data_IF_163388210723
#
_entry.id   IF_163388210723
#
_cell.length_a   1.000
_cell.length_b   1.000
_cell.length_c   1.000
_cell.angle_alpha   90.00
_cell.angle_beta   90.00
_cell.angle_gamma   90.00
#
_symmetry.space_group_name_H-M   'P 1'
#
loop_
_entity.id
_entity.type
_entity.pdbx_description
1 polymer ?
2 non-polymer ?
3 water ?
#
# COMPACT_ATOMS: atom_id res chain seq x y z
N UNK A 39 14.37 15.09 -4.13
CA UNK A 39 13.61 14.54 -2.99
C UNK A 39 14.12 13.17 -2.53
N UNK A 40 14.55 13.09 -1.26
CA UNK A 40 15.15 11.88 -0.69
C UNK A 40 14.18 11.24 0.31
N UNK A 41 13.37 10.30 -0.19
CA UNK A 41 12.28 9.70 0.56
C UNK A 41 12.69 8.39 1.22
N UNK A 42 13.99 8.09 1.21
CA UNK A 42 14.47 6.81 1.70
C UNK A 42 13.88 5.65 0.90
N UNK A 43 13.59 4.56 1.62
CA UNK A 43 13.12 3.31 1.04
C UNK A 43 11.63 3.39 0.71
N UNK A 44 10.96 4.49 1.09
CA UNK A 44 9.52 4.61 0.91
C UNK A 44 9.14 4.74 -0.57
N UNK A 45 10.03 5.34 -1.37
CA UNK A 45 9.72 5.70 -2.74
C UNK A 45 10.86 5.26 -3.67
N UNK A 46 10.46 4.68 -4.81
CA UNK A 46 11.35 4.42 -5.93
C UNK A 46 11.39 5.67 -6.80
N UNK A 47 12.50 6.42 -6.72
CA UNK A 47 12.61 7.74 -7.32
C UNK A 47 12.54 7.67 -8.84
N UNK A 48 13.02 6.57 -9.43
CA UNK A 48 12.97 6.37 -10.88
C UNK A 48 11.53 6.27 -11.36
N UNK A 49 10.67 5.65 -10.56
CA UNK A 49 9.27 5.49 -10.92
C UNK A 49 8.49 6.76 -10.57
N UNK A 50 8.66 7.26 -9.35
CA UNK A 50 7.93 8.45 -8.95
C UNK A 50 8.33 9.60 -9.87
N UNK A 51 9.64 9.74 -10.13
CA UNK A 51 10.16 10.74 -11.04
C UNK A 51 9.35 10.87 -12.33
N UNK A 52 8.86 9.74 -12.86
CA UNK A 52 8.09 9.72 -14.09
C UNK A 52 6.71 10.33 -13.88
N UNK A 53 6.20 10.28 -12.65
CA UNK A 53 4.95 10.97 -12.32
C UNK A 53 5.20 12.48 -12.45
N UNK A 54 6.37 12.94 -11.98
CA UNK A 54 6.64 14.36 -11.87
C UNK A 54 6.78 15.01 -13.25
N UNK A 55 7.11 14.20 -14.27
CA UNK A 55 7.29 14.69 -15.62
C UNK A 55 5.98 15.22 -16.19
N UNK A 56 4.84 14.77 -15.64
CA UNK A 56 3.54 15.07 -16.21
C UNK A 56 3.03 16.43 -15.73
N UNK A 57 3.81 17.09 -14.87
CA UNK A 57 3.51 18.43 -14.40
C UNK A 57 3.93 19.45 -15.45
N UNK A 58 2.98 20.32 -15.85
CA UNK A 58 3.27 21.53 -16.61
C UNK A 58 3.45 22.70 -15.65
N UNK A 59 4.70 23.15 -15.45
CA UNK A 59 4.99 24.19 -14.47
C UNK A 59 5.32 23.59 -13.11
N UNK A 60 5.65 24.46 -12.14
CA UNK A 60 6.28 24.03 -10.90
C UNK A 60 5.28 23.95 -9.74
N UNK A 61 3.97 23.92 -10.05
CA UNK A 61 2.93 23.87 -9.04
C UNK A 61 2.46 22.43 -8.78
N UNK A 62 3.10 21.45 -9.45
CA UNK A 62 2.77 20.03 -9.29
C UNK A 62 1.33 19.76 -9.69
N UNK A 63 0.92 20.34 -10.82
CA UNK A 63 -0.48 20.38 -11.22
C UNK A 63 -1.04 18.99 -11.52
N UNK A 64 -0.17 18.00 -11.79
CA UNK A 64 -0.67 16.66 -12.08
C UNK A 64 -0.35 15.70 -10.94
N UNK A 65 0.90 15.71 -10.48
CA UNK A 65 1.34 14.72 -9.52
C UNK A 65 0.57 14.86 -8.21
N UNK A 66 0.29 16.09 -7.77
CA UNK A 66 -0.25 16.31 -6.43
C UNK A 66 -1.69 15.79 -6.32
N UNK A 67 -2.61 16.13 -7.25
CA UNK A 67 -3.94 15.53 -7.24
C UNK A 67 -3.88 14.00 -7.32
N UNK A 68 -2.94 13.46 -8.10
CA UNK A 68 -2.80 12.03 -8.26
C UNK A 68 -2.42 11.38 -6.93
N UNK A 69 -1.39 11.93 -6.29
CA UNK A 69 -0.94 11.39 -5.02
C UNK A 69 -2.07 11.51 -4.00
N UNK A 70 -2.79 12.63 -4.00
CA UNK A 70 -3.90 12.78 -3.07
C UNK A 70 -4.92 11.67 -3.30
N UNK A 71 -5.26 11.44 -4.56
CA UNK A 71 -6.22 10.42 -4.93
C UNK A 71 -5.78 9.05 -4.39
N UNK A 72 -4.47 8.76 -4.45
CA UNK A 72 -3.93 7.52 -3.93
C UNK A 72 -4.12 7.39 -2.42
N UNK A 73 -3.92 8.47 -1.68
CA UNK A 73 -4.03 8.37 -0.23
C UNK A 73 -5.49 8.15 0.17
N UNK A 74 -6.41 8.81 -0.53
CA UNK A 74 -7.83 8.60 -0.27
C UNK A 74 -8.18 7.14 -0.55
N UNK A 75 -7.72 6.63 -1.70
CA UNK A 75 -8.00 5.28 -2.15
C UNK A 75 -7.42 4.29 -1.14
N UNK A 76 -6.19 4.53 -0.71
CA UNK A 76 -5.54 3.69 0.27
C UNK A 76 -6.38 3.66 1.54
N UNK A 77 -6.85 4.84 1.96
CA UNK A 77 -7.55 4.98 3.22
C UNK A 77 -8.86 4.19 3.15
N UNK A 78 -9.55 4.31 2.02
CA UNK A 78 -10.77 3.54 1.81
C UNK A 78 -10.45 2.05 1.91
N UNK A 79 -9.37 1.62 1.24
CA UNK A 79 -9.04 0.21 1.16
C UNK A 79 -8.73 -0.34 2.55
N UNK A 80 -7.97 0.43 3.34
CA UNK A 80 -7.62 0.01 4.68
C UNK A 80 -8.87 -0.19 5.54
N UNK A 81 -9.87 0.68 5.37
CA UNK A 81 -11.12 0.52 6.11
C UNK A 81 -11.81 -0.76 5.67
N UNK A 82 -11.86 -1.00 4.37
CA UNK A 82 -12.53 -2.19 3.87
C UNK A 82 -11.76 -3.44 4.30
N UNK A 83 -10.45 -3.31 4.51
CA UNK A 83 -9.62 -4.41 4.98
C UNK A 83 -9.90 -4.66 6.46
N UNK A 84 -10.00 -3.57 7.23
CA UNK A 84 -10.16 -3.64 8.68
C UNK A 84 -11.47 -4.35 9.00
N UNK A 85 -12.45 -4.21 8.11
CA UNK A 85 -13.73 -4.87 8.22
C UNK A 85 -13.55 -6.34 7.86
N UNK A 86 -12.83 -6.59 6.77
CA UNK A 86 -12.60 -7.93 6.27
C UNK A 86 -11.87 -8.79 7.30
N UNK A 87 -10.96 -8.17 8.07
CA UNK A 87 -10.33 -8.80 9.21
C UNK A 87 -11.38 -9.17 10.26
N UNK A 88 -12.23 -8.21 10.61
CA UNK A 88 -13.26 -8.41 11.62
C UNK A 88 -14.16 -9.58 11.25
N UNK A 89 -14.38 -9.80 9.95
CA UNK A 89 -15.25 -10.87 9.48
C UNK A 89 -14.46 -12.09 9.01
N UNK A 90 -13.14 -12.09 9.22
CA UNK A 90 -12.29 -13.23 8.92
C UNK A 90 -12.54 -13.75 7.50
N UNK A 91 -12.53 -12.84 6.52
CA UNK A 91 -12.71 -13.19 5.11
C UNK A 91 -11.36 -13.09 4.38
N UNK A 92 -10.68 -14.23 4.28
CA UNK A 92 -9.30 -14.27 3.81
C UNK A 92 -9.22 -13.96 2.32
N UNK A 93 -10.09 -14.53 1.46
CA UNK A 93 -10.13 -14.13 0.05
C UNK A 93 -10.29 -12.63 -0.18
N UNK A 94 -11.25 -11.99 0.51
CA UNK A 94 -11.39 -10.55 0.41
C UNK A 94 -10.07 -9.86 0.72
N UNK A 95 -9.49 -10.18 1.88
CA UNK A 95 -8.23 -9.60 2.30
C UNK A 95 -7.17 -9.80 1.21
N UNK A 96 -7.12 -10.99 0.61
CA UNK A 96 -6.15 -11.27 -0.44
C UNK A 96 -6.29 -10.29 -1.61
N UNK A 97 -7.53 -10.09 -2.06
CA UNK A 97 -7.83 -9.24 -3.20
C UNK A 97 -7.54 -7.76 -2.92
N UNK A 98 -8.02 -7.25 -1.78
CA UNK A 98 -7.74 -5.89 -1.36
C UNK A 98 -6.24 -5.65 -1.31
N UNK A 99 -5.48 -6.61 -0.78
CA UNK A 99 -4.04 -6.51 -0.75
C UNK A 99 -3.46 -6.37 -2.16
N UNK A 100 -3.93 -7.24 -3.06
CA UNK A 100 -3.46 -7.27 -4.43
C UNK A 100 -3.80 -5.96 -5.14
N UNK A 101 -5.00 -5.45 -4.89
CA UNK A 101 -5.44 -4.21 -5.51
C UNK A 101 -4.50 -3.08 -5.11
N UNK A 102 -4.30 -2.94 -3.79
CA UNK A 102 -3.58 -1.80 -3.28
C UNK A 102 -2.09 -1.97 -3.55
N UNK A 103 -1.63 -3.22 -3.63
CA UNK A 103 -0.28 -3.50 -4.09
C UNK A 103 -0.05 -2.90 -5.47
N UNK A 104 -0.99 -3.14 -6.38
CA UNK A 104 -0.91 -2.64 -7.74
C UNK A 104 -0.84 -1.11 -7.84
N UNK A 105 -1.67 -0.40 -7.07
CA UNK A 105 -1.68 1.05 -7.19
C UNK A 105 -0.45 1.67 -6.53
N UNK A 106 0.04 1.09 -5.43
CA UNK A 106 1.27 1.59 -4.83
C UNK A 106 2.46 1.33 -5.75
N UNK A 107 2.46 0.16 -6.42
CA UNK A 107 3.48 -0.17 -7.40
C UNK A 107 3.54 0.89 -8.49
N UNK A 108 2.39 1.31 -9.01
CA UNK A 108 2.35 2.28 -10.09
C UNK A 108 3.08 3.57 -9.72
N UNK A 109 2.97 4.01 -8.46
CA UNK A 109 3.51 5.30 -8.05
C UNK A 109 4.90 5.13 -7.46
N UNK A 110 5.32 3.87 -7.24
CA UNK A 110 6.64 3.60 -6.71
C UNK A 110 6.70 3.66 -5.19
N UNK A 111 5.58 3.34 -4.53
CA UNK A 111 5.51 3.33 -3.08
C UNK A 111 5.79 1.91 -2.60
N UNK A 112 7.09 1.64 -2.43
CA UNK A 112 7.65 0.31 -2.33
C UNK A 112 7.24 -0.34 -1.01
N UNK A 113 7.36 0.41 0.10
CA UNK A 113 7.13 -0.13 1.43
C UNK A 113 5.65 -0.48 1.60
N UNK A 114 4.76 0.35 1.04
CA UNK A 114 3.34 0.03 1.05
C UNK A 114 3.06 -1.18 0.16
N UNK A 115 3.64 -1.21 -1.04
CA UNK A 115 3.43 -2.32 -1.97
C UNK A 115 3.79 -3.65 -1.31
N UNK A 116 4.95 -3.68 -0.64
CA UNK A 116 5.45 -4.90 -0.03
C UNK A 116 4.49 -5.43 1.03
N UNK A 117 3.98 -4.57 1.91
CA UNK A 117 3.09 -5.03 2.95
C UNK A 117 1.79 -5.56 2.34
N UNK A 118 1.34 -4.93 1.26
CA UNK A 118 0.14 -5.36 0.57
C UNK A 118 0.36 -6.71 -0.14
N UNK A 119 1.58 -6.95 -0.64
CA UNK A 119 1.96 -8.25 -1.18
C UNK A 119 1.78 -9.31 -0.09
N UNK A 120 2.26 -9.05 1.13
CA UNK A 120 2.10 -10.03 2.20
C UNK A 120 0.62 -10.28 2.49
N UNK A 121 -0.20 -9.23 2.45
CA UNK A 121 -1.63 -9.42 2.68
C UNK A 121 -2.23 -10.31 1.59
N UNK A 122 -1.78 -10.12 0.34
CA UNK A 122 -2.25 -10.93 -0.77
C UNK A 122 -1.92 -12.41 -0.53
N UNK A 123 -0.67 -12.68 -0.16
CA UNK A 123 -0.14 -14.02 0.04
C UNK A 123 -0.83 -14.72 1.21
N UNK A 124 -0.82 -14.07 2.38
CA UNK A 124 -1.43 -14.62 3.58
C UNK A 124 -2.93 -14.82 3.39
N UNK A 125 -3.55 -14.02 2.52
CA UNK A 125 -4.97 -14.16 2.24
C UNK A 125 -5.27 -15.40 1.41
N UNK A 126 -4.28 -15.86 0.65
CA UNK A 126 -4.41 -17.07 -0.14
C UNK A 126 -3.96 -18.27 0.69
N UNK A 127 -3.61 -18.05 1.95
CA UNK A 127 -3.23 -19.13 2.82
C UNK A 127 -1.82 -19.65 2.54
N UNK A 128 -0.89 -18.75 2.23
CA UNK A 128 0.48 -19.10 1.90
C UNK A 128 1.46 -18.34 2.79
N UNK A 129 2.60 -18.97 3.10
CA UNK A 129 3.69 -18.31 3.80
C UNK A 129 4.58 -17.62 2.77
N UNK A 130 5.61 -16.90 3.26
CA UNK A 130 6.49 -16.14 2.39
C UNK A 130 7.27 -17.09 1.49
N UNK A 131 7.62 -18.28 2.01
CA UNK A 131 8.41 -19.26 1.27
C UNK A 131 7.56 -19.94 0.19
N UNK A 132 6.25 -19.68 0.15
CA UNK A 132 5.37 -20.30 -0.83
C UNK A 132 4.63 -21.53 -0.29
N UNK A 133 5.07 -22.07 0.85
CA UNK A 133 4.40 -23.20 1.47
C UNK A 133 3.03 -22.77 1.97
N UNK A 134 2.08 -23.71 2.00
CA UNK A 134 0.74 -23.42 2.48
C UNK A 134 0.76 -23.24 4.00
N UNK A 135 -0.15 -22.40 4.48
CA UNK A 135 -0.42 -22.24 5.90
C UNK A 135 -1.88 -22.59 6.13
N UNK A 136 -2.21 -23.78 6.69
CA UNK A 136 -3.59 -24.24 6.80
C UNK A 136 -4.39 -23.59 7.92
N UNK A 137 -3.71 -22.97 8.89
CA UNK A 137 -4.39 -22.34 10.02
C UNK A 137 -4.84 -20.92 9.69
N UNK A 138 -6.16 -20.73 9.53
CA UNK A 138 -6.73 -19.44 9.20
C UNK A 138 -6.39 -18.40 10.27
N UNK A 139 -6.41 -18.83 11.53
CA UNK A 139 -6.09 -17.95 12.64
C UNK A 139 -4.71 -17.34 12.47
N UNK A 140 -3.76 -18.16 12.03
CA UNK A 140 -2.41 -17.68 11.82
C UNK A 140 -2.41 -16.67 10.67
N UNK A 141 -3.15 -16.97 9.61
CA UNK A 141 -3.12 -16.13 8.43
C UNK A 141 -3.62 -14.73 8.79
N UNK A 142 -4.77 -14.70 9.47
CA UNK A 142 -5.39 -13.46 9.93
C UNK A 142 -4.44 -12.65 10.80
N UNK A 143 -3.72 -13.31 11.70
CA UNK A 143 -2.80 -12.61 12.57
C UNK A 143 -1.67 -11.99 11.75
N UNK A 144 -1.20 -12.70 10.72
CA UNK A 144 -0.10 -12.21 9.89
C UNK A 144 -0.58 -11.01 9.07
N UNK A 145 -1.82 -11.09 8.58
CA UNK A 145 -2.45 -10.01 7.84
C UNK A 145 -2.58 -8.76 8.71
N UNK A 146 -3.03 -8.93 9.96
CA UNK A 146 -3.13 -7.83 10.91
C UNK A 146 -1.79 -7.11 11.07
N UNK A 147 -0.70 -7.86 11.27
CA UNK A 147 0.62 -7.25 11.37
C UNK A 147 0.97 -6.47 10.11
N UNK A 148 0.68 -7.04 8.94
CA UNK A 148 1.07 -6.43 7.67
C UNK A 148 0.19 -5.22 7.37
N UNK A 149 -1.07 -5.27 7.81
CA UNK A 149 -1.98 -4.14 7.68
C UNK A 149 -1.51 -2.96 8.53
N UNK A 150 -1.03 -3.23 9.74
CA UNK A 150 -0.48 -2.21 10.62
C UNK A 150 0.75 -1.57 9.98
N UNK A 151 1.66 -2.39 9.44
CA UNK A 151 2.83 -1.87 8.76
C UNK A 151 2.44 -0.97 7.59
N UNK A 152 1.48 -1.44 6.80
CA UNK A 152 1.01 -0.71 5.63
C UNK A 152 0.47 0.65 6.05
N UNK A 153 -0.41 0.67 7.07
CA UNK A 153 -1.05 1.89 7.51
C UNK A 153 0.01 2.87 8.02
N UNK A 154 0.94 2.37 8.84
CA UNK A 154 1.98 3.22 9.41
C UNK A 154 2.83 3.79 8.28
N UNK A 155 3.18 2.94 7.29
CA UNK A 155 4.03 3.38 6.19
C UNK A 155 3.27 4.38 5.33
N UNK A 156 1.95 4.22 5.20
CA UNK A 156 1.13 5.17 4.46
C UNK A 156 1.18 6.55 5.12
N UNK A 157 1.03 6.58 6.45
CA UNK A 157 1.01 7.81 7.22
C UNK A 157 2.36 8.49 7.07
N UNK A 158 3.44 7.75 7.33
CA UNK A 158 4.78 8.26 7.15
C UNK A 158 4.93 8.91 5.78
N UNK A 159 4.45 8.23 4.73
CA UNK A 159 4.65 8.73 3.37
C UNK A 159 3.79 9.96 3.13
N UNK A 160 2.55 9.92 3.62
CA UNK A 160 1.65 11.05 3.52
C UNK A 160 2.30 12.32 4.07
N UNK A 161 2.94 12.24 5.24
CA UNK A 161 3.60 13.40 5.82
C UNK A 161 4.68 13.92 4.87
N UNK A 162 5.59 13.04 4.44
CA UNK A 162 6.71 13.45 3.60
C UNK A 162 6.20 14.06 2.29
N UNK A 163 5.12 13.49 1.74
CA UNK A 163 4.55 13.98 0.50
C UNK A 163 3.92 15.35 0.71
N UNK A 164 3.46 15.62 1.94
CA UNK A 164 2.88 16.91 2.28
C UNK A 164 3.98 17.95 2.39
N UNK A 165 5.12 17.57 2.97
CA UNK A 165 6.28 18.45 3.02
C UNK A 165 6.79 18.70 1.61
N UNK A 166 6.75 17.66 0.76
CA UNK A 166 7.30 17.75 -0.58
C UNK A 166 6.45 18.67 -1.44
N UNK A 167 5.13 18.56 -1.33
CA UNK A 167 4.24 19.33 -2.19
C UNK A 167 3.96 20.73 -1.63
N UNK A 168 4.78 21.20 -0.67
CA UNK A 168 4.71 22.58 -0.18
C UNK A 168 6.12 23.19 -0.18
X LIG B 1 -12.54 1.58 -3.24
X LIG B 1 -13.77 1.77 -2.49
X LIG B 1 -12.48 2.56 -4.33
X LIG B 1 -12.23 3.87 -3.78
X LIG C 1 -0.88 15.49 -1.04
X LIG C 1 -1.32 15.55 0.29
X LIG C 1 -1.60 16.57 -1.79
X LIG C 1 -1.31 17.87 -1.23
X LIG D 1 -6.63 -7.34 -9.72
X LIG D 1 -7.18 -7.50 -8.37
X LIG D 1 -7.08 -6.03 -10.25
X LIG D 1 -6.68 -4.99 -9.32
#
# INVERSE_FOLDING_TARGET
GPGADRAQDHNNNNTPRNSNYVVEEEEVSEEEEEAIMMPDFGDHVDTSIFGQILEMDEGDDHDFSAPLVLNFFEQAEETFQKMETALNNKDLPELSKLGEFLKGSSATLGFTKIRDSCQLIQQYGHGLNVDGSSEPDEGVCLKKIAEALASARVDTVALHKMMREFFEY
EDO C1 O1 C2 O2
EDO C1 O1 C2 O2
EDO C1 O1 C2 O2
#
